data_IF_109409558132
#
_entry.id   IF_109409558132
#
_cell.length_a   1.000
_cell.length_b   1.000
_cell.length_c   1.000
_cell.angle_alpha   90.00
_cell.angle_beta   90.00
_cell.angle_gamma   90.00
#
_symmetry.space_group_name_H-M   'P 1'
#
loop_
_entity.id
_entity.type
_entity.pdbx_description
1 polymer ?
#
# COMPACT_ATOMS: atom_id res chain seq x y z
N UNK A 1 -11.68 -23.15 1.51
CA UNK A 1 -12.11 -21.19 1.87
C UNK A 1 -12.01 -21.27 2.80
N UNK A 2 -11.04 -20.27 3.67
CA UNK A 2 -11.00 -20.62 4.89
C UNK A 2 -12.11 -19.65 5.11
N UNK A 3 -12.77 -19.16 6.40
CA UNK A 3 -13.93 -18.64 7.10
C UNK A 3 -13.31 -17.51 7.88
N UNK A 4 -13.37 -16.52 7.27
CA UNK A 4 -13.41 -14.79 8.13
C UNK A 4 -14.15 -14.35 9.19
N UNK A 5 -14.11 -14.65 10.27
CA UNK A 5 -15.21 -14.29 11.50
C UNK A 5 -14.83 -13.25 11.97
N UNK A 6 -15.77 -11.83 11.21
CA UNK A 6 -15.30 -10.61 12.24
C UNK A 6 -16.62 -10.31 12.27
N UNK A 7 -17.30 -10.09 13.78
CA UNK A 7 -18.78 -9.50 14.77
C UNK A 7 -19.13 -10.72 14.00
N UNK A 8 -19.43 -11.55 13.60
CA UNK A 8 -19.95 -12.90 13.52
C UNK A 8 -20.23 -12.70 11.85
N UNK A 9 -19.96 -11.99 11.14
CA UNK A 9 -20.24 -12.29 9.90
C UNK A 9 -19.16 -13.09 9.09
N UNK A 10 -19.82 -14.33 8.73
CA UNK A 10 -18.55 -14.93 7.96
C UNK A 10 -18.80 -14.71 6.27
N UNK A 11 -17.35 -14.29 5.83
CA UNK A 11 -17.24 -13.71 4.93
C UNK A 11 -16.05 -14.51 4.24
N UNK A 12 -16.50 -14.89 2.65
CA UNK A 12 -15.80 -15.80 1.97
C UNK A 12 -14.59 -14.85 0.89
N UNK A 13 -13.46 -14.55 1.25
CA UNK A 13 -12.66 -13.48 0.35
C UNK A 13 -12.12 -14.91 -0.56
N UNK A 14 -11.61 -14.29 -1.87
CA UNK A 14 -10.49 -14.91 -2.49
C UNK A 14 -9.09 -14.73 -2.57
N UNK A 15 -9.01 -13.57 -1.01
CA UNK A 15 -7.93 -13.16 -0.47
C UNK A 15 -7.41 -13.70 0.96
N UNK A 16 -8.88 -14.65 1.25
CA UNK A 16 -7.89 -15.39 2.57
C UNK A 16 -6.83 -16.34 2.51
N UNK A 17 -6.12 -16.58 3.13
CA UNK A 17 -4.36 -16.44 3.45
C UNK A 17 -3.43 -16.24 2.67
N UNK A 18 -4.14 -15.05 2.20
CA UNK A 18 -2.85 -14.28 1.31
C UNK A 18 -1.92 -13.70 2.44
N UNK A 19 -1.10 -13.53 1.46
CA UNK A 19 0.19 -12.15 1.99
C UNK A 19 0.41 -11.03 1.72
N UNK A 20 -0.67 -9.75 1.18
CA UNK A 20 -0.53 -8.79 0.77
C UNK A 20 0.89 -8.13 1.29
N UNK A 21 1.30 -7.93 -0.49
CA UNK A 21 2.86 -7.40 -0.19
C UNK A 21 2.63 -6.14 -1.01
N UNK A 22 3.72 -4.45 -1.01
CA UNK A 22 4.06 -3.83 -1.54
C UNK A 22 4.95 -3.62 -2.99
N UNK A 23 4.42 -3.37 -4.13
CA UNK A 23 5.36 -3.92 -5.13
C UNK A 23 6.16 -3.01 -5.35
N UNK A 24 7.75 -3.18 -5.75
CA UNK A 24 8.79 -2.05 -5.85
C UNK A 24 7.94 -0.59 -6.33
N UNK A 25 7.81 0.42 -5.52
CA UNK A 25 7.44 1.39 -5.97
C UNK A 25 7.91 2.64 -4.78
N UNK A 26 8.18 4.00 -5.45
CA UNK A 26 9.08 4.72 -4.62
C UNK A 26 7.66 5.44 -3.58
N UNK A 27 8.01 5.56 -2.61
CA UNK A 27 6.72 6.19 -1.53
C UNK A 27 7.29 6.78 0.16
N UNK A 28 6.44 7.54 0.37
CA UNK A 28 6.64 8.49 1.71
C UNK A 28 5.72 8.82 2.31
N UNK A 29 5.75 9.12 3.56
CA UNK A 29 4.54 10.18 4.37
C UNK A 29 4.52 11.14 4.29
N UNK A 30 3.70 11.95 4.20
CA UNK A 30 3.25 13.30 4.85
C UNK A 30 2.21 13.76 5.48
N UNK A 31 2.33 15.15 5.83
CA UNK A 31 1.50 15.62 6.80
C UNK A 31 1.81 15.10 8.40
N UNK A 32 0.74 15.52 9.27
CA UNK A 32 0.64 14.83 10.68
C UNK A 32 -0.32 13.69 10.50
N UNK A 33 0.31 12.81 11.49
CA UNK A 33 -0.24 11.64 11.96
C UNK A 33 -2.14 11.65 12.33
N UNK A 34 -2.79 11.14 11.23
CA UNK A 34 -4.13 11.03 11.73
C UNK A 34 -4.71 9.64 11.99
N UNK A 35 -3.62 8.67 12.72
CA UNK A 35 -3.94 7.58 13.48
C UNK A 35 -2.60 7.70 14.73
N UNK A 36 -3.38 7.54 15.84
CA UNK A 36 -2.35 6.68 16.83
C UNK A 36 -1.92 5.56 16.80
N UNK A 37 -1.22 4.78 16.73
CA UNK A 37 -0.24 3.49 16.57
C UNK A 37 0.81 3.28 17.05
N UNK A 38 0.72 1.89 17.93
CA UNK A 38 2.38 1.55 18.23
C UNK A 38 2.43 0.07 16.88
N UNK A 39 1.86 -0.11 16.02
CA UNK A 39 2.14 -0.65 15.21
C UNK A 39 3.44 -0.92 14.53
N UNK A 40 4.16 -2.05 14.42
CA UNK A 40 5.30 -1.89 13.55
C UNK A 40 5.16 -1.51 12.26
N UNK A 41 6.10 -0.91 11.77
CA UNK A 41 5.86 -0.54 9.63
C UNK A 41 4.93 0.55 9.82
N UNK A 42 4.32 1.08 10.54
CA UNK A 42 2.83 1.94 11.09
C UNK A 42 3.09 3.03 11.35
N UNK A 43 3.46 4.30 10.49
CA UNK A 43 3.28 5.32 11.03
C UNK A 43 1.81 6.38 11.24
N UNK A 44 0.87 5.86 10.72
CA UNK A 44 -0.58 6.38 10.98
C UNK A 44 -0.70 8.25 9.71
N UNK A 45 0.28 8.39 9.09
CA UNK A 45 0.23 9.59 8.35
C UNK A 45 -0.46 9.09 7.01
N UNK A 46 -0.37 10.42 6.00
CA UNK A 46 -1.19 10.15 4.87
C UNK A 46 0.16 9.60 4.39
N UNK A 47 -0.34 8.31 2.97
CA UNK A 47 1.18 7.66 2.24
C UNK A 47 0.74 8.56 1.23
N UNK A 48 2.34 8.89 -0.03
CA UNK A 48 2.55 8.89 -1.27
C UNK A 48 3.04 8.33 -2.10
N UNK A 49 2.46 7.63 -2.99
CA UNK A 49 2.98 6.59 -3.87
C UNK A 49 3.57 7.85 -5.15
N UNK A 50 5.24 7.56 -5.77
CA UNK A 50 5.55 8.11 -6.99
C UNK A 50 6.10 7.35 -7.53
N UNK A 51 5.56 7.33 -8.58
CA UNK A 51 5.94 6.45 -9.90
C UNK A 51 6.58 7.26 -10.93
N UNK A 52 7.30 6.62 -11.90
CA UNK A 52 7.35 7.00 -13.31
C UNK A 52 6.21 6.58 -14.16
N UNK A 53 5.64 7.32 -15.04
CA UNK A 53 4.57 7.04 -16.35
C UNK A 53 5.32 5.69 -17.15
N UNK A 54 4.94 4.75 -17.03
CA UNK A 54 5.32 3.90 -18.33
C UNK A 54 4.98 4.19 -19.83
N UNK A 55 5.59 5.19 -20.27
CA UNK A 55 5.50 5.88 -21.55
C UNK A 55 6.00 4.78 -22.69
N UNK A 56 4.87 3.76 -23.16
CA UNK A 56 5.69 3.27 -24.32
C UNK A 56 6.32 4.47 -25.26
N UNK A 57 6.97 3.30 -26.34
CA UNK A 57 8.10 4.45 -27.45
C UNK A 57 7.59 5.36 -27.95
N UNK A 58 6.20 5.38 -28.60
CA UNK A 58 5.06 5.94 -29.16
C UNK A 58 4.82 6.92 -28.37
N UNK A 59 4.13 6.70 -27.20
CA UNK A 59 3.79 8.17 -26.21
C UNK A 59 4.99 9.23 -25.83
N UNK A 60 6.29 8.74 -25.89
CA UNK A 60 7.29 9.64 -25.59
C UNK A 60 7.09 10.95 -26.37
N UNK A 61 7.01 10.73 -27.26
CA UNK A 61 7.05 11.93 -28.87
C UNK A 61 5.68 12.69 -28.18
N UNK A 62 4.08 12.38 -27.96
CA UNK A 62 3.28 13.05 -27.65
C UNK A 62 3.30 13.24 -26.08
N UNK A 63 4.38 13.01 -25.28
CA UNK A 63 4.71 13.66 -23.96
C UNK A 63 5.71 14.45 -24.02
N UNK A 64 6.43 14.98 -24.88
CA UNK A 64 7.02 15.58 -25.09
C UNK A 64 5.99 17.11 -25.80
N UNK A 65 5.31 16.57 -27.00
CA UNK A 65 4.55 17.71 -27.09
C UNK A 65 3.51 18.09 -26.31
N UNK A 66 3.48 17.43 -25.24
CA UNK A 66 2.34 17.81 -23.96
C UNK A 66 2.51 18.56 -23.28
N UNK A 67 4.24 18.55 -22.93
CA UNK A 67 4.72 18.42 -21.35
C UNK A 67 3.78 18.17 -20.61
N UNK A 68 3.73 16.61 -20.22
CA UNK A 68 3.18 15.77 -19.30
C UNK A 68 4.00 15.13 -18.43
N UNK A 69 3.66 15.49 -17.21
CA UNK A 69 4.81 15.33 -15.64
C UNK A 69 5.66 13.49 -16.04
N UNK A 70 6.54 13.67 -15.43
CA UNK A 70 7.03 12.51 -16.00
C UNK A 70 6.97 11.45 -15.00
N UNK A 71 7.00 11.73 -13.82
CA UNK A 71 6.43 11.83 -12.47
C UNK A 71 5.51 11.50 -12.16
N UNK A 72 4.62 10.44 -11.48
CA UNK A 72 3.14 10.56 -11.23
C UNK A 72 2.82 10.52 -9.53
N UNK A 73 2.41 11.30 -8.76
CA UNK A 73 1.88 11.45 -7.62
C UNK A 73 0.82 10.65 -7.44
N UNK A 74 0.53 10.09 -6.33
CA UNK A 74 -0.71 9.39 -5.66
C UNK A 74 -0.72 9.33 -4.57
N UNK A 75 -1.48 10.81 -3.53
CA UNK A 75 -1.49 10.28 -2.64
C UNK A 75 -3.11 10.01 -2.22
N UNK A 76 -2.40 8.53 -0.99
CA UNK A 76 -3.72 7.98 -0.42
C UNK A 76 -4.78 8.94 0.30
N UNK A 77 -5.89 8.20 0.17
CA UNK A 77 -6.74 8.71 1.78
C UNK A 77 -6.20 7.97 2.62
N UNK A 78 -6.91 8.32 4.11
CA UNK A 78 -6.60 7.93 5.47
C UNK A 78 -6.52 6.53 5.39
N UNK A 79 -7.87 5.50 5.15
CA UNK A 79 -7.67 4.14 4.86
C UNK A 79 -6.92 3.21 3.89
N UNK A 80 -6.55 4.28 2.89
CA UNK A 80 -5.63 3.55 1.81
C UNK A 80 -4.33 3.88 2.38
N UNK A 81 -3.99 4.30 3.18
CA UNK A 81 -2.56 4.65 3.36
C UNK A 81 -2.10 3.94 4.65
N UNK A 82 -3.22 3.39 5.91
CA UNK A 82 -2.77 2.50 6.51
C UNK A 82 -3.38 1.30 6.10
N UNK A 83 -3.64 1.16 5.18
CA UNK A 83 -3.72 -0.30 4.38
C UNK A 83 -2.26 -0.43 3.94
N UNK A 84 -1.71 0.31 2.64
CA UNK A 84 -0.28 0.42 2.23
C UNK A 84 0.33 0.26 3.37
N UNK A 85 0.32 1.03 4.62
CA UNK A 85 1.43 0.04 5.40
C UNK A 85 1.52 -0.88 5.91
N UNK A 86 -0.19 -1.74 6.21
CA UNK A 86 0.24 -2.72 6.57
C UNK A 86 0.60 -3.92 5.78
N UNK A 87 0.77 -3.95 4.05
CA UNK A 87 0.84 -4.99 3.20
C UNK A 87 2.05 -4.77 3.34
N UNK A 88 3.07 -5.40 4.02
CA UNK A 88 4.76 -5.40 4.18
C UNK A 88 4.69 -6.83 3.85
N UNK A 89 3.95 -8.03 3.39
CA UNK A 89 3.77 -9.30 3.01
C UNK A 89 4.61 -10.24 4.34
N UNK A 90 4.40 -9.85 5.65
CA UNK A 90 4.22 -11.06 6.73
C UNK A 90 2.91 -10.55 7.66
N UNK A 91 2.12 -9.41 7.03
CA UNK A 91 0.85 -9.80 7.56
C UNK A 91 -0.19 -10.76 6.61
N UNK A 92 -1.15 -11.77 6.70
CA UNK A 92 -2.03 -11.80 6.08
C UNK A 92 -3.27 -11.38 6.11
N UNK A 93 -4.30 -11.79 4.56
CA UNK A 93 -5.38 -10.75 4.48
C UNK A 93 -6.30 -10.73 6.05
N UNK A 94 -6.07 -11.58 6.45
CA UNK A 94 -7.23 -11.97 7.98
C UNK A 94 -6.93 -10.54 9.03
N UNK A 95 -5.52 -10.91 8.91
CA UNK A 95 -5.10 -10.41 10.33
C UNK A 95 -5.07 -8.68 9.17
N UNK A 96 -5.39 -7.87 8.39
CA UNK A 96 -5.49 -6.79 7.66
C UNK A 96 -6.59 -6.30 7.83
N UNK A 97 -7.41 -7.30 7.76
CA UNK A 97 -8.88 -6.78 8.09
C UNK A 97 -9.33 -6.61 9.41
N UNK A 98 -8.60 -7.07 10.38
CA UNK A 98 -8.83 -7.10 11.65
C UNK A 98 -8.20 -5.98 12.21
N UNK A 99 -7.27 -5.73 11.76
CA UNK A 99 -6.50 -4.09 11.88
C UNK A 99 -7.45 -3.05 11.21
N UNK A 100 -7.89 -3.02 10.06
CA UNK A 100 -8.81 -2.19 9.79
C UNK A 100 -9.79 -1.93 10.38
N UNK A 101 -10.66 -3.16 10.52
CA UNK A 101 -11.57 -2.95 11.60
C UNK A 101 -11.95 -1.64 12.51
N UNK A 102 -10.79 -2.58 13.49
CA UNK A 102 -10.22 -2.09 15.16
C UNK A 102 -9.89 -0.41 14.48
N UNK A 103 -9.33 -0.19 13.22
CA UNK A 103 -8.83 1.56 13.25
C UNK A 103 -10.25 2.36 12.86
N UNK A 104 -10.63 1.87 12.04
CA UNK A 104 -11.82 2.74 11.46
C UNK A 104 -13.33 2.24 11.50
N UNK A 105 -13.88 0.89 12.08
CA UNK A 105 -15.25 0.45 12.69
C UNK A 105 -16.10 0.96 11.72
N UNK A 106 -17.14 1.79 12.13
CA UNK A 106 -18.24 2.34 10.68
C UNK A 106 -17.79 2.52 9.57
N UNK A 107 -16.54 3.07 8.96
CA UNK A 107 -16.11 3.64 8.01
C UNK A 107 -15.83 2.96 7.12
N UNK A 108 -15.50 1.57 7.98
CA UNK A 108 -14.90 0.32 7.12
C UNK A 108 -15.87 -0.88 6.50
N UNK A 109 -16.95 -1.10 7.77
CA UNK A 109 -18.04 -1.85 7.41
C UNK A 109 -18.56 -2.30 6.06
N UNK A 110 -19.03 -3.24 5.67
CA UNK A 110 -18.42 -4.51 6.69
C UNK A 110 -16.75 -4.50 6.29
N UNK A 111 -15.73 -4.93 6.81
CA UNK A 111 -14.64 -4.47 7.01
C UNK A 111 -13.77 -5.17 6.04
N UNK A 112 -14.38 -6.99 5.98
CA UNK A 112 -13.47 -8.00 4.99
C UNK A 112 -13.84 -7.53 3.77
N UNK A 113 -15.18 -7.29 2.79
CA UNK A 113 -15.73 -6.80 1.80
C UNK A 113 -14.97 -5.71 1.27
N UNK A 114 -14.62 -4.63 2.30
CA UNK A 114 -14.01 -3.33 1.82
C UNK A 114 -12.63 -3.13 2.00
N UNK A 115 -12.25 -3.79 2.92
CA UNK A 115 -10.63 -4.46 2.54
C UNK A 115 -10.11 -5.02 1.69
N UNK A 116 -10.70 -6.37 1.04
CA UNK A 116 -10.75 -6.71 -0.20
C UNK A 116 -10.67 -5.91 -1.49
N UNK A 117 -11.71 -5.41 -1.27
CA UNK A 117 -11.76 -4.10 -2.86
C UNK A 117 -10.68 -3.70 -2.99
N UNK A 118 -10.29 -2.88 -1.16
CA UNK A 118 -9.22 -1.33 -1.63
C UNK A 118 -7.64 -2.62 -2.27
N UNK A 119 -7.46 -3.41 -1.39
CA UNK A 119 -6.74 -4.68 -1.85
C UNK A 119 -6.08 -4.58 -3.47
N UNK A 120 -7.71 -5.28 -4.12
CA UNK A 120 -7.90 -5.12 -5.29
C UNK A 120 -7.52 -4.19 -6.09
N UNK A 121 -8.05 -3.23 -5.58
CA UNK A 121 -7.72 -2.10 -6.68
C UNK A 121 -6.00 -1.53 -6.92
N UNK A 122 -5.55 -1.94 -5.15
CA UNK A 122 -4.17 -1.83 -5.78
C UNK A 122 -3.38 -2.54 -6.60
N UNK A 123 -3.91 -3.40 -6.28
CA UNK A 123 -2.96 -5.07 -6.92
C UNK A 123 -3.50 -5.00 -8.36
N UNK A 124 -4.24 -4.51 -9.04
CA UNK A 124 -4.57 -3.99 -10.64
C UNK A 124 -4.37 -3.17 -10.76
N UNK A 125 -3.79 -1.98 -10.25
CA UNK A 125 -3.11 -0.85 -10.85
C UNK A 125 -1.62 -0.95 -10.68
N UNK A 126 -0.96 -2.67 -10.26
CA UNK A 126 0.34 -2.92 -9.65
C UNK A 126 0.93 -2.58 -8.85
N UNK A 127 0.45 -2.03 -7.95
CA UNK A 127 0.99 -1.69 -6.64
C UNK A 127 1.13 -2.65 -5.56
N UNK A 128 0.39 -3.83 -5.44
CA UNK A 128 0.16 -4.54 -4.35
C UNK A 128 0.53 -6.00 -5.30
N UNK A 129 1.56 -6.99 -4.82
CA UNK A 129 1.50 -8.57 -4.72
C UNK A 129 0.60 -9.40 -3.89
N UNK A 130 -0.11 -10.39 -4.27
CA UNK A 130 -0.71 -11.45 -3.15
C UNK A 130 0.64 -12.80 -3.29
N UNK A 131 1.13 -13.12 -2.31
CA UNK A 131 1.84 -14.24 -1.96
C UNK A 131 0.37 -15.64 -1.63
N UNK A 132 0.92 -16.81 -1.33
CA UNK A 132 0.23 -17.59 -0.74
C UNK A 132 0.93 -18.02 0.86
N UNK A 133 2.12 -17.96 0.85
CA UNK A 133 2.78 -17.71 1.76
C UNK A 133 3.56 -16.70 1.95
N UNK A 134 4.03 -16.39 3.55
CA UNK A 134 4.99 -15.14 3.89
C UNK A 134 6.13 -14.58 3.10
N UNK A 135 6.22 -13.54 2.69
CA UNK A 135 7.04 -12.78 2.11
C UNK A 135 8.46 -13.06 2.77
N UNK A 136 9.11 -13.48 1.54
CA UNK A 136 10.74 -13.50 2.50
C UNK A 136 11.49 -12.80 2.00
N UNK A 137 11.32 -11.68 1.78
CA UNK A 137 12.04 -10.46 2.02
C UNK A 137 12.87 -10.28 0.45
N UNK A 138 12.66 -10.58 -0.49
CA UNK A 138 13.36 -10.80 -1.87
C UNK A 138 13.18 -8.99 -2.48
N UNK A 139 12.73 -8.90 -2.31
CA UNK A 139 12.75 -6.71 -2.14
C UNK A 139 12.41 -6.32 -1.02
N UNK A 140 13.37 -4.89 -0.69
CA UNK A 140 12.86 -3.84 0.09
C UNK A 140 11.48 -3.32 -0.25
N UNK A 141 10.53 -3.27 1.09
CA UNK A 141 9.29 -2.64 0.59
C UNK A 141 9.12 -1.63 1.84
N UNK A 142 10.07 -0.82 2.36
CA UNK A 142 10.43 0.37 3.26
C UNK A 142 10.25 1.67 2.27
N UNK A 143 9.87 2.80 2.80
CA UNK A 143 10.41 3.91 1.91
C UNK A 143 11.03 4.17 1.39
N UNK A 144 11.00 5.52 0.47
CA UNK A 144 12.06 5.98 -0.30
C UNK A 144 12.83 5.29 -1.29
N UNK A 145 12.51 3.44 -1.34
CA UNK A 145 13.30 2.67 -2.39
C UNK A 145 12.35 2.83 -3.95
N UNK A 146 13.24 3.62 -4.70
CA UNK A 146 12.75 3.93 -6.25
C UNK A 146 13.57 1.79 -6.86
N UNK A 147 13.00 1.46 -7.62
CA UNK A 147 14.00 0.60 -8.33
C UNK A 147 14.38 0.69 -9.39
N UNK A 148 14.39 1.72 -9.69
CA UNK A 148 14.94 2.82 -10.88
C UNK A 148 15.88 3.21 -10.68
N UNK A 149 16.15 3.77 -9.31
CA UNK A 149 17.17 5.32 -8.36
C UNK A 149 17.15 6.58 -9.41
N UNK A 150 15.64 6.70 -10.10
CA UNK A 150 15.60 8.11 -10.68
C UNK A 150 15.25 9.01 -9.63
N UNK A 151 13.93 8.47 -8.59
CA UNK A 151 13.05 9.15 -8.04
C UNK A 151 14.17 9.47 -6.84
N UNK A 152 14.15 10.84 -6.48
CA UNK A 152 14.89 11.62 -5.35
C UNK A 152 14.11 11.53 -4.32
N UNK A 153 14.56 12.05 -3.03
CA UNK A 153 13.63 12.53 -1.94
C UNK A 153 12.85 13.72 -2.40
N UNK A 154 11.71 13.93 -1.67
CA UNK A 154 10.89 14.82 -1.99
C UNK A 154 10.62 15.92 -0.81
N UNK A 155 10.85 17.43 -0.92
CA UNK A 155 10.48 17.73 0.27
C UNK A 155 8.88 17.77 0.82
N UNK A 156 8.30 18.09 1.89
CA UNK A 156 7.06 17.43 2.78
C UNK A 156 6.68 16.08 2.62
N UNK A 157 7.63 15.27 2.20
CA UNK A 157 7.41 13.48 1.57
C UNK A 157 8.45 13.08 2.79
N UNK A 158 8.26 12.36 4.16
CA UNK A 158 9.26 11.78 4.64
C UNK A 158 9.32 10.53 4.09
N UNK A 159 10.62 10.12 3.53
CA UNK A 159 10.80 8.64 2.83
C UNK A 159 12.07 7.82 3.98
N UNK A 160 11.95 8.51 5.37
CA UNK A 160 12.90 7.32 6.22
C UNK A 160 12.00 6.03 6.75
N UNK A 161 12.70 4.72 6.94
CA UNK A 161 12.21 3.90 7.47
C UNK A 161 12.12 4.00 9.06
N UNK A 162 10.76 3.60 9.23
CA UNK A 162 10.24 3.37 11.10
C UNK A 162 10.89 2.09 11.56
N UNK A 163 10.57 1.76 12.41
CA UNK A 163 11.01 0.62 13.15
C UNK A 163 10.04 -0.65 12.82
N UNK A 164 10.06 -1.31 12.36
CA UNK A 164 9.26 -2.69 11.71
C UNK A 164 9.52 -2.57 9.71
N UNK A 165 9.85 -1.54 9.65
CA UNK A 165 10.04 -1.22 8.06
C UNK A 165 10.98 -2.01 7.66
N UNK A 166 10.61 -2.72 6.39
CA UNK A 166 12.32 -4.10 5.67
C UNK A 166 12.83 -2.61 4.62
N UNK A 167 14.01 -2.41 5.06
CA UNK A 167 14.87 -1.58 3.75
C UNK A 167 16.12 -2.36 2.96
#
# INVERSE_FOLDING_TARGET
MAKIEVDGEVSDSSLSGAYPVRAPVWWGRRGEEFLNTELPGVSGRFVVLIHNKSFRRVEKILAKLLKAPRELRRPLDDMNSLLWELCNGHRTFEEIVVLMDEMFDEKVAPAAERTEAALRQLGERGFLLFSRTEFEDVWPTGPGIDPDGIIQPKEGIDSEPIDGDVV
#
